data_IF_836817255579
#
_entry.id   IF_836817255579
#
_cell.length_a   1.000
_cell.length_b   1.000
_cell.length_c   1.000
_cell.angle_alpha   90.00
_cell.angle_beta   90.00
_cell.angle_gamma   90.00
#
_symmetry.space_group_name_H-M   'P 1'
#
loop_
_entity.id
_entity.type
_entity.pdbx_description
1 polymer ?
#
# COMPACT_ATOMS: atom_id res chain seq x y z
N UNK A 1 31.90 14.96 -19.36
CA UNK A 1 30.81 15.87 -18.89
C UNK A 1 31.21 14.92 -17.40
N UNK A 2 31.24 15.10 -16.44
CA UNK A 2 30.39 14.68 -15.14
C UNK A 2 29.19 15.31 -14.48
N UNK A 3 28.61 13.96 -14.97
CA UNK A 3 26.92 14.69 -14.97
C UNK A 3 26.71 14.34 -13.33
N UNK A 4 27.40 13.51 -12.47
CA UNK A 4 27.22 13.01 -11.22
C UNK A 4 27.15 14.11 -10.57
N UNK A 5 28.27 14.84 -10.47
CA UNK A 5 28.87 15.97 -10.03
C UNK A 5 28.11 17.50 -10.24
N UNK A 6 27.34 17.40 -11.11
CA UNK A 6 26.13 18.58 -11.75
C UNK A 6 24.96 18.03 -10.89
N UNK A 7 24.81 17.06 -10.76
CA UNK A 7 23.26 16.31 -10.11
C UNK A 7 23.43 16.40 -8.63
N UNK A 8 24.94 16.59 -8.37
CA UNK A 8 25.46 16.74 -6.49
C UNK A 8 24.93 17.86 -6.26
N UNK A 9 25.80 18.59 -6.88
CA UNK A 9 25.16 20.67 -6.85
C UNK A 9 23.87 21.07 -7.06
N UNK A 10 22.88 20.34 -8.19
CA UNK A 10 21.65 20.62 -8.18
C UNK A 10 21.09 20.19 -7.19
N UNK A 11 20.28 21.88 -6.97
CA UNK A 11 18.66 21.70 -6.00
C UNK A 11 17.58 21.86 -6.86
N UNK A 12 16.81 20.43 -7.83
CA UNK A 12 15.80 20.31 -8.00
C UNK A 12 14.74 21.45 -7.87
N UNK A 13 14.09 21.40 -6.50
CA UNK A 13 13.36 22.20 -5.99
C UNK A 13 13.07 23.86 -6.29
N UNK A 14 14.97 23.94 -6.26
CA UNK A 14 14.93 25.70 -7.12
C UNK A 14 14.76 25.42 -8.59
N UNK A 15 15.10 24.50 -9.03
CA UNK A 15 15.09 24.81 -10.76
C UNK A 15 13.25 24.06 -10.97
N UNK A 16 12.66 23.16 -10.10
CA UNK A 16 11.05 23.90 -10.25
C UNK A 16 10.34 24.86 -9.77
N UNK A 17 10.71 25.66 -8.49
CA UNK A 17 10.49 27.24 -8.70
C UNK A 17 11.03 28.05 -9.67
N UNK A 18 12.40 27.98 -9.78
CA UNK A 18 12.50 29.05 -11.22
C UNK A 18 11.68 28.50 -12.51
N UNK A 19 11.14 27.45 -12.70
CA UNK A 19 10.39 26.89 -13.70
C UNK A 19 8.54 27.45 -13.19
N UNK A 20 8.76 28.31 -12.26
CA UNK A 20 7.33 28.71 -12.36
C UNK A 20 6.39 27.51 -11.54
N UNK A 21 6.73 26.78 -10.49
CA UNK A 21 6.32 25.13 -9.99
C UNK A 21 6.33 26.08 -8.40
N UNK A 22 5.28 25.94 -7.49
CA UNK A 22 5.40 26.09 -5.91
C UNK A 22 4.89 24.68 -5.61
N UNK A 23 6.29 23.89 -5.07
CA UNK A 23 6.40 22.36 -4.61
C UNK A 23 5.72 22.75 -3.26
N UNK A 24 5.13 22.04 -2.94
CA UNK A 24 4.58 22.07 -1.63
C UNK A 24 5.38 20.91 0.06
N UNK A 25 5.34 20.80 0.96
CA UNK A 25 6.20 20.31 2.17
C UNK A 25 6.17 18.98 1.50
N UNK A 26 5.57 18.56 0.69
CA UNK A 26 5.66 16.94 0.02
C UNK A 26 6.45 17.13 -1.19
N UNK A 27 6.63 18.29 -1.60
CA UNK A 27 7.31 18.66 -3.00
C UNK A 27 6.43 18.01 -4.51
N UNK A 28 5.06 18.50 -4.24
CA UNK A 28 3.62 18.41 -4.89
C UNK A 28 3.59 19.93 -5.56
N UNK A 29 3.47 20.26 -7.06
CA UNK A 29 2.96 21.19 -7.62
C UNK A 29 2.21 21.20 -8.38
N UNK A 30 1.86 21.87 -9.22
CA UNK A 30 1.08 21.92 -10.77
C UNK A 30 2.66 21.85 -11.67
N UNK A 31 2.53 21.03 -12.45
CA UNK A 31 3.61 20.87 -13.73
C UNK A 31 3.99 22.01 -14.14
N UNK A 32 5.25 22.66 -14.24
CA UNK A 32 5.88 23.31 -14.55
C UNK A 32 6.28 23.31 -15.89
N UNK A 33 6.14 22.44 -16.90
CA UNK A 33 6.38 22.02 -18.13
C UNK A 33 5.34 22.15 -18.96
N UNK A 34 4.09 21.56 -18.37
CA UNK A 34 3.12 22.00 -19.70
C UNK A 34 1.71 22.41 -18.79
N UNK A 35 2.31 23.54 -17.74
CA UNK A 35 0.90 24.29 -17.21
C UNK A 35 -0.26 23.56 -16.79
N UNK A 36 -0.13 22.35 -15.81
CA UNK A 36 -1.22 21.94 -15.54
C UNK A 36 -1.64 22.48 -14.54
N UNK A 37 -3.18 22.44 -14.05
CA UNK A 37 -4.15 23.06 -12.73
C UNK A 37 -3.91 22.49 -11.64
N UNK A 38 -3.65 20.99 -11.72
CA UNK A 38 -3.54 20.47 -10.28
C UNK A 38 -2.03 20.26 -9.68
N UNK A 39 -2.72 20.87 -8.32
CA UNK A 39 -1.87 21.04 -8.02
C UNK A 39 -0.86 19.76 -6.76
N UNK A 40 -1.05 18.61 -7.36
CA UNK A 40 -0.69 17.67 -6.67
C UNK A 40 0.14 16.59 -8.68
N UNK A 41 -0.19 16.94 -9.64
CA UNK A 41 0.44 16.00 -10.45
C UNK A 41 1.78 16.19 -11.14
N UNK A 42 2.53 16.79 -10.07
CA UNK A 42 4.16 16.93 -10.29
C UNK A 42 4.56 16.65 -8.81
N UNK A 43 5.48 15.90 -8.72
CA UNK A 43 5.80 15.40 -7.45
C UNK A 43 7.54 15.73 -7.42
N UNK A 44 8.41 16.56 -7.03
CA UNK A 44 9.62 16.39 -6.51
C UNK A 44 9.84 15.43 -5.28
N UNK A 45 10.71 14.38 -5.66
CA UNK A 45 11.25 13.77 -3.95
C UNK A 45 12.46 13.14 -4.66
N UNK A 46 12.94 12.69 -3.08
CA UNK A 46 14.30 12.03 -3.32
C UNK A 46 14.19 10.37 -2.98
N UNK A 47 15.14 9.75 -3.87
CA UNK A 47 15.08 8.70 -3.96
C UNK A 47 16.84 8.24 -3.91
N UNK A 48 17.41 6.98 -2.88
CA UNK A 48 18.46 7.00 -2.98
C UNK A 48 19.63 8.11 -3.16
N UNK A 49 19.45 8.74 -2.29
CA UNK A 49 20.34 10.51 -2.36
C UNK A 49 20.22 11.06 -3.51
N UNK A 50 19.21 10.72 -4.17
CA UNK A 50 19.06 11.56 -5.32
C UNK A 50 17.70 12.22 -5.94
N UNK A 51 17.86 13.55 -6.10
CA UNK A 51 16.68 14.76 -6.46
C UNK A 51 15.76 13.84 -7.56
N UNK A 52 14.61 13.19 -7.90
CA UNK A 52 13.83 13.05 -8.70
C UNK A 52 12.54 13.91 -8.99
N UNK A 53 11.93 14.23 -9.98
CA UNK A 53 10.87 14.69 -10.40
C UNK A 53 9.77 13.41 -11.29
N UNK A 54 8.20 13.76 -11.26
CA UNK A 54 8.08 12.88 -12.27
C UNK A 54 6.44 14.03 -11.99
N UNK A 55 6.01 13.62 -13.36
CA UNK A 55 4.90 14.05 -13.88
C UNK A 55 3.87 13.12 -13.91
N UNK A 56 2.54 12.87 -13.32
CA UNK A 56 1.32 12.27 -13.16
C UNK A 56 0.26 12.66 -14.78
N UNK A 57 0.40 13.53 -15.14
CA UNK A 57 -0.75 14.04 -15.79
C UNK A 57 -0.47 14.37 -17.05
N UNK A 58 0.41 13.88 -17.87
CA UNK A 58 1.00 14.80 -19.14
C UNK A 58 2.32 13.58 -19.51
N UNK A 59 2.55 13.59 -20.49
CA UNK A 59 3.86 12.90 -21.80
C UNK A 59 5.27 13.80 -20.96
N UNK A 60 5.07 14.39 -20.29
CA UNK A 60 6.13 15.12 -19.52
C UNK A 60 7.48 13.96 -18.94
N UNK A 61 7.08 12.54 -18.50
CA UNK A 61 7.78 11.99 -18.06
C UNK A 61 8.24 11.81 -16.29
N UNK A 62 9.45 11.83 -16.46
CA UNK A 62 10.42 12.03 -15.22
C UNK A 62 11.87 11.95 -15.45
N UNK A 63 12.31 12.26 -14.00
CA UNK A 63 13.91 11.99 -14.23
C UNK A 63 14.93 12.54 -13.34
N UNK A 64 16.23 13.16 -13.65
CA UNK A 64 16.73 14.07 -12.62
C UNK A 64 16.85 15.08 -12.57
N UNK A 65 17.34 16.06 -12.53
CA UNK A 65 17.63 17.41 -12.72
C UNK A 65 18.12 17.86 -14.51
N UNK A 66 18.81 17.12 -14.81
CA UNK A 66 19.19 17.30 -16.26
C UNK A 66 18.14 16.97 -17.45
N UNK A 67 17.21 16.05 -16.85
CA UNK A 67 15.70 15.82 -17.59
C UNK A 67 15.02 16.86 -17.60
N UNK A 68 14.58 17.31 -16.20
CA UNK A 68 14.10 18.46 -15.94
C UNK A 68 14.05 19.50 -16.64
N UNK A 69 15.24 19.87 -16.84
CA UNK A 69 16.30 21.34 -17.50
C UNK A 69 15.66 20.74 -19.00
N UNK A 70 16.17 20.01 -19.59
CA UNK A 70 15.62 19.10 -21.25
C UNK A 70 14.38 19.64 -21.48
N UNK A 71 13.48 18.88 -20.73
CA UNK A 71 11.71 18.69 -20.69
C UNK A 71 11.20 20.31 -20.88
N UNK A 72 12.25 20.93 -19.60
CA UNK A 72 11.04 22.52 -19.83
C UNK A 72 11.58 23.36 -20.48
N UNK A 73 12.90 23.50 -20.96
CA UNK A 73 13.95 24.14 -21.52
C UNK A 73 13.79 23.98 -23.48
N UNK A 74 13.03 22.59 -23.82
CA UNK A 74 13.12 22.07 -24.95
C UNK A 74 14.75 21.64 -25.30
N UNK A 75 15.71 21.79 -24.75
CA UNK A 75 17.13 21.78 -24.52
C UNK A 75 18.07 20.00 -24.60
N UNK A 76 18.64 19.79 -25.52
CA UNK A 76 19.58 18.32 -25.27
C UNK A 76 20.12 18.21 -23.98
N UNK A 77 20.77 17.42 -24.02
CA UNK A 77 21.85 17.07 -22.60
C UNK A 77 23.11 17.89 -22.75
N UNK A 78 23.60 18.05 -23.68
CA UNK A 78 25.04 19.18 -23.24
C UNK A 78 24.44 20.76 -23.22
N UNK A 79 23.60 21.22 -23.73
CA UNK A 79 22.94 22.42 -23.40
C UNK A 79 22.27 22.62 -21.92
N UNK A 80 21.63 20.93 -21.24
CA UNK A 80 21.14 21.03 -19.96
C UNK A 80 22.54 21.00 -18.94
N UNK A 81 23.43 20.36 -19.64
CA UNK A 81 24.55 20.59 -18.33
C UNK A 81 25.09 21.43 -17.92
N UNK A 82 25.75 22.29 -19.53
CA UNK A 82 25.97 23.69 -19.01
C UNK A 82 25.16 24.21 -18.31
N UNK A 83 23.47 24.59 -18.39
CA UNK A 83 23.04 25.47 -17.86
C UNK A 83 23.38 25.05 -16.23
N UNK A 84 23.49 23.75 -15.90
CA UNK A 84 23.59 23.23 -14.27
C UNK A 84 25.30 23.40 -14.35
N UNK A 85 25.81 24.29 -15.04
CA UNK A 85 27.54 24.00 -14.68
C UNK A 85 28.60 23.74 -14.58
N UNK A 86 27.99 22.65 -15.52
CA UNK A 86 28.59 21.47 -16.02
C UNK A 86 29.89 22.04 -16.41
N UNK A 87 30.94 23.12 -17.05
CA UNK A 87 32.13 23.25 -17.35
C UNK A 87 33.27 23.24 -16.31
N UNK A 88 32.86 23.88 -14.93
CA UNK A 88 33.66 23.54 -13.85
C UNK A 88 34.07 22.36 -13.36
N UNK A 89 35.30 21.75 -13.23
CA UNK A 89 35.74 20.48 -12.65
C UNK A 89 35.54 20.87 -11.13
N UNK A 90 34.40 19.79 -11.05
CA UNK A 90 34.09 20.11 -9.72
C UNK A 90 35.33 19.08 -8.62
N UNK A 91 35.86 19.98 -7.61
CA UNK A 91 36.75 19.27 -6.78
C UNK A 91 36.54 17.97 -6.59
N UNK A 92 37.04 16.92 -6.15
CA UNK A 92 36.95 15.70 -5.46
C UNK A 92 36.65 15.71 -4.23
N UNK A 93 37.21 16.58 -3.64
CA UNK A 93 36.73 16.47 -2.18
C UNK A 93 35.34 17.07 -2.00
N UNK A 94 34.86 18.45 -2.55
CA UNK A 94 33.92 18.92 -2.05
C UNK A 94 32.84 18.51 -2.88
N UNK A 95 32.17 17.27 -3.61
CA UNK A 95 31.57 15.88 -4.25
C UNK A 95 31.84 15.58 -3.13
N UNK A 96 32.90 14.45 -3.01
CA UNK A 96 32.56 13.87 -1.22
C UNK A 96 31.36 14.02 -0.49
N UNK A 97 31.83 15.21 -0.06
CA UNK A 97 31.64 16.42 1.37
C UNK A 97 29.91 16.00 1.32
N UNK A 98 29.34 16.80 -0.49
CA UNK A 98 28.67 16.54 -0.34
C UNK A 98 26.96 15.38 -0.81
N UNK A 99 27.92 14.35 -1.28
CA UNK A 99 27.76 13.12 -1.19
C UNK A 99 27.21 13.01 0.55
N UNK A 100 28.48 12.53 1.36
CA UNK A 100 28.51 12.43 2.34
C UNK A 100 27.28 13.16 3.37
N UNK A 101 26.98 14.56 3.37
CA UNK A 101 25.87 15.62 3.86
C UNK A 101 24.72 15.09 3.41
N UNK A 102 24.26 14.44 2.08
CA UNK A 102 22.83 13.80 1.76
C UNK A 102 22.63 13.03 1.84
N UNK A 103 23.74 11.71 1.75
CA UNK A 103 23.30 10.72 2.61
C UNK A 103 23.26 10.65 4.54
N UNK A 104 24.10 11.75 5.07
CA UNK A 104 23.53 11.86 6.25
C UNK A 104 22.35 12.47 6.34
N UNK A 105 21.80 13.37 5.61
CA UNK A 105 20.48 13.99 5.71
C UNK A 105 19.43 13.18 5.07
N UNK A 106 19.17 12.33 4.90
CA UNK A 106 18.97 11.14 3.78
C UNK A 106 18.29 9.96 4.74
N UNK A 107 19.46 9.58 5.81
CA UNK A 107 19.48 8.95 7.16
C UNK A 107 18.98 9.48 8.06
N UNK A 108 18.71 10.80 8.28
CA UNK A 108 18.53 11.37 9.80
C UNK A 108 16.68 11.40 9.50
N UNK A 109 16.12 11.64 8.08
CA UNK A 109 15.15 12.16 7.60
C UNK A 109 14.62 10.16 8.11
N UNK A 110 15.24 9.48 7.71
CA UNK A 110 14.23 8.20 7.94
C UNK A 110 14.25 7.90 9.02
N UNK A 111 14.99 7.90 9.83
CA UNK A 111 15.67 8.00 11.46
C UNK A 111 14.19 8.83 12.09
N UNK A 112 13.92 10.08 11.85
CA UNK A 112 12.92 11.07 12.37
C UNK A 112 11.48 9.99 11.44
N UNK A 113 11.58 9.79 10.84
CA UNK A 113 10.05 9.09 10.35
C UNK A 113 9.85 7.99 11.15
N UNK A 114 10.91 6.65 11.28
CA UNK A 114 10.74 5.96 11.95
C UNK A 114 10.24 6.13 13.25
N UNK A 115 10.80 7.09 13.79
CA UNK A 115 10.61 7.55 15.59
C UNK A 115 9.37 8.58 15.88
N UNK A 116 8.86 8.72 14.35
CA UNK A 116 7.53 9.38 14.49
C UNK A 116 6.22 8.45 13.83
N UNK A 117 6.54 7.62 13.42
CA UNK A 117 5.84 5.99 13.39
C UNK A 117 5.69 5.24 14.36
N UNK A 118 6.94 4.88 15.18
CA UNK A 118 6.85 3.98 15.92
C UNK A 118 6.04 4.73 17.46
N UNK A 119 5.76 6.11 17.81
CA UNK A 119 5.58 6.98 18.39
C UNK A 119 3.69 7.16 18.58
N UNK A 120 3.60 7.15 17.19
CA UNK A 120 2.08 7.18 16.52
C UNK A 120 1.68 5.27 16.99
N UNK A 121 2.43 4.65 16.26
CA UNK A 121 2.31 3.24 16.92
C UNK A 121 1.88 2.74 18.06
N UNK A 122 2.40 3.77 19.02
CA UNK A 122 2.18 3.19 20.52
C UNK A 122 1.19 4.31 21.09
N UNK A 123 0.73 5.14 20.37
CA UNK A 123 -0.55 5.77 21.11
C UNK A 123 -1.69 4.99 20.41
N UNK A 124 -1.47 4.83 18.95
CA UNK A 124 -2.54 3.66 18.69
C UNK A 124 -2.77 2.62 19.80
N UNK A 125 -1.81 1.98 20.01
CA UNK A 125 -1.78 0.52 21.01
C UNK A 125 -2.77 1.11 22.10
N UNK A 126 -1.75 2.20 22.75
CA UNK A 126 -2.16 2.87 24.01
C UNK A 126 -4.10 3.32 24.00
N UNK A 127 -4.49 3.42 22.97
CA UNK A 127 -5.82 4.11 23.04
C UNK A 127 -7.11 2.79 23.00
N UNK A 128 -6.53 1.48 22.43
CA UNK A 128 -7.62 0.19 22.50
C UNK A 128 -8.46 0.89 21.11
N UNK A 129 -8.60 1.37 20.43
CA UNK A 129 -9.88 2.35 19.52
C UNK A 129 -10.89 0.44 19.21
N UNK A 130 -9.72 -0.22 18.32
CA UNK A 130 -9.82 -1.21 17.93
C UNK A 130 -11.65 -2.11 18.88
N UNK A 131 -11.26 -2.39 20.38
CA UNK A 131 -11.95 -3.05 21.42
C UNK A 131 -12.77 -2.07 21.68
N UNK A 132 -12.81 -0.72 21.54
CA UNK A 132 -14.05 0.33 21.74
C UNK A 132 -14.82 -0.01 20.65
N UNK A 133 -14.55 0.21 19.36
CA UNK A 133 -15.48 0.47 18.11
C UNK A 133 -15.95 -1.20 18.07
N UNK A 134 -15.45 -2.33 19.08
CA UNK A 134 -16.44 -3.90 18.68
C UNK A 134 -17.25 -3.16 19.96
N UNK A 135 -16.65 -3.08 20.58
CA UNK A 135 -17.65 -3.45 22.56
C UNK A 135 -19.16 -2.20 21.86
N UNK A 136 -18.64 -0.97 21.29
CA UNK A 136 -19.58 -0.45 20.69
C UNK A 136 -19.96 -0.28 19.76
N UNK A 137 -19.91 -1.25 19.05
CA UNK A 137 -20.83 -1.31 17.61
C UNK A 137 -22.24 -1.72 18.00
N UNK A 138 -23.21 -0.84 17.38
CA UNK A 138 -24.14 -1.02 16.72
C UNK A 138 -25.32 -1.85 15.82
N UNK A 139 -26.65 -1.88 16.34
CA UNK A 139 -26.94 -3.27 15.62
C UNK A 139 -26.70 -2.94 13.80
N UNK A 140 -26.76 -1.92 13.04
CA UNK A 140 -26.56 -1.51 11.96
C UNK A 140 -25.02 -2.10 11.33
N UNK A 141 -24.25 -2.14 12.26
CA UNK A 141 -23.10 -2.47 11.74
C UNK A 141 -22.68 -3.82 11.99
N UNK A 142 -23.04 -4.72 13.30
CA UNK A 142 -23.54 -5.96 13.20
C UNK A 142 -24.10 -6.57 12.09
N UNK A 143 -24.89 -5.96 11.50
CA UNK A 143 -26.15 -6.39 10.23
C UNK A 143 -25.00 -6.35 8.90
N UNK A 144 -24.35 -5.25 8.99
CA UNK A 144 -23.75 -4.99 7.79
C UNK A 144 -22.36 -5.97 7.80
N UNK A 145 -21.84 -6.42 8.84
CA UNK A 145 -20.57 -7.72 8.95
C UNK A 145 -21.30 -8.89 8.54
N UNK A 146 -22.72 -9.34 8.92
CA UNK A 146 -23.86 -10.47 8.82
C UNK A 146 -23.68 -10.60 7.63
N UNK A 147 -24.10 -9.35 6.58
CA UNK A 147 -24.53 -9.61 5.12
C UNK A 147 -23.15 -9.62 4.45
N UNK A 148 -22.09 -9.72 5.10
CA UNK A 148 -20.72 -10.31 4.45
C UNK A 148 -20.04 -11.46 4.83
N UNK A 149 -21.46 -12.79 5.50
CA UNK A 149 -21.30 -13.76 6.18
C UNK A 149 -19.72 -13.43 7.30
N UNK A 150 -19.84 -12.67 7.82
CA UNK A 150 -19.05 -12.71 9.61
C UNK A 150 -20.16 -12.39 10.55
N UNK A 151 -20.33 -13.89 10.85
CA UNK A 151 -21.37 -13.41 11.99
C UNK A 151 -20.95 -13.36 13.27
N UNK A 152 -22.24 -12.78 13.97
CA UNK A 152 -21.34 -12.41 15.87
C UNK A 152 -20.13 -13.16 16.26
N UNK A 153 -20.26 -14.33 16.17
CA UNK A 153 -18.73 -15.04 16.53
C UNK A 153 -17.45 -14.44 16.25
N UNK A 154 -17.15 -14.38 14.78
CA UNK A 154 -16.34 -13.95 13.56
C UNK A 154 -16.10 -12.66 14.02
N UNK A 155 -17.42 -11.69 14.39
CA UNK A 155 -17.36 -10.60 14.41
C UNK A 155 -16.53 -10.49 15.68
N UNK A 156 -16.46 -11.13 16.71
CA UNK A 156 -15.74 -11.09 18.12
C UNK A 156 -14.40 -11.68 17.98
N UNK A 157 -14.34 -12.84 17.17
CA UNK A 157 -13.27 -13.34 16.37
C UNK A 157 -11.91 -12.80 16.17
N UNK A 158 -12.53 -11.76 15.01
CA UNK A 158 -11.56 -10.60 14.36
C UNK A 158 -11.64 -9.52 15.28
N UNK A 159 -12.26 -9.27 16.12
CA UNK A 159 -12.68 -7.92 16.44
C UNK A 159 -12.92 -6.77 15.99
N UNK A 160 -13.99 -6.97 14.57
CA UNK A 160 -14.42 -6.32 14.06
C UNK A 160 -15.31 -4.95 14.61
N UNK A 161 -15.31 -4.42 14.09
CA UNK A 161 -16.25 -2.77 14.97
C UNK A 161 -16.96 -2.35 13.84
N UNK A 162 -17.52 -1.05 14.03
CA UNK A 162 -18.19 0.25 13.48
C UNK A 162 -17.53 1.67 14.13
N UNK A 163 -17.61 2.40 13.56
CA UNK A 163 -17.38 3.75 13.72
C UNK A 163 -18.55 4.85 13.51
N UNK A 164 -19.15 5.24 14.15
CA UNK A 164 -20.03 6.10 13.04
C UNK A 164 -20.09 7.01 12.69
N UNK A 165 -18.66 7.94 13.08
CA UNK A 165 -18.64 9.32 13.16
C UNK A 165 -16.98 9.20 12.55
N UNK A 166 -16.63 8.53 11.77
CA UNK A 166 -15.39 8.78 11.20
C UNK A 166 -14.93 10.12 10.32
N UNK A 167 -13.93 10.65 10.84
CA UNK A 167 -13.70 12.15 10.04
C UNK A 167 -11.99 12.09 9.10
N UNK A 168 -12.68 12.35 7.97
CA UNK A 168 -12.15 12.14 6.88
C UNK A 168 -11.14 13.69 6.46
N UNK A 169 -9.71 13.97 6.53
CA UNK A 169 -9.11 15.08 5.98
C UNK A 169 -9.88 16.50 6.96
N UNK A 170 -10.53 16.14 7.95
CA UNK A 170 -10.93 17.23 8.74
C UNK A 170 -12.78 17.79 8.80
N UNK A 171 -13.00 17.35 7.56
CA UNK A 171 -14.46 17.86 7.60
C UNK A 171 -15.57 16.61 6.97
N UNK A 172 -14.89 15.71 6.35
CA UNK A 172 -15.81 14.74 5.50
C UNK A 172 -16.11 14.10 6.66
N UNK A 173 -17.55 13.55 7.61
CA UNK A 173 -17.74 12.56 8.57
C UNK A 173 -18.39 11.44 8.05
N UNK A 174 -17.96 10.39 7.98
CA UNK A 174 -19.05 9.03 7.56
C UNK A 174 -18.80 7.78 8.48
N UNK A 175 -20.06 6.57 8.26
CA UNK A 175 -19.93 5.78 9.16
C UNK A 175 -18.40 4.83 8.54
N UNK A 176 -18.15 4.15 9.38
CA UNK A 176 -17.29 3.12 9.06
C UNK A 176 -17.05 2.05 9.93
N UNK A 177 -17.07 0.31 8.75
CA UNK A 177 -16.81 -0.81 9.41
C UNK A 177 -15.12 -0.73 9.16
N UNK A 178 -14.69 -1.12 10.67
CA UNK A 178 -13.52 -1.37 11.20
C UNK A 178 -13.34 -2.78 11.62
N UNK A 179 -11.41 -2.61 10.85
CA UNK A 179 -10.68 -4.07 10.38
C UNK A 179 -9.98 -3.83 11.73
N UNK A 180 -9.39 -4.46 12.49
CA UNK A 180 -7.97 -4.12 13.05
C UNK A 180 -6.83 -4.81 12.38
N UNK A 181 -5.74 -4.38 12.20
CA UNK A 181 -4.70 -5.17 11.52
C UNK A 181 -3.17 -5.37 12.82
N UNK A 182 -2.94 -6.59 12.92
CA UNK A 182 -2.20 -7.52 13.85
C UNK A 182 -0.68 -7.69 13.20
N UNK A 183 0.38 -7.34 13.80
CA UNK A 183 1.68 -7.87 13.59
C UNK A 183 1.30 -9.72 13.98
N UNK A 184 2.35 -10.54 13.31
CA UNK A 184 2.69 -12.19 13.93
C UNK A 184 2.59 -11.90 15.45
N UNK A 185 3.01 -10.89 15.93
CA UNK A 185 3.05 -10.83 17.46
C UNK A 185 1.68 -10.28 18.15
N UNK A 186 0.33 -10.04 17.27
CA UNK A 186 -0.54 -9.68 18.18
C UNK A 186 -0.61 -8.29 18.36
N UNK A 187 0.70 -7.67 18.19
CA UNK A 187 0.72 -6.53 18.30
C UNK A 187 -0.64 -5.68 17.08
N UNK A 188 -1.35 -4.50 17.85
CA UNK A 188 -1.81 -3.33 16.96
C UNK A 188 -1.06 -2.53 15.93
N UNK A 189 -1.19 -3.33 14.72
CA UNK A 189 -0.23 -2.42 13.38
C UNK A 189 -0.65 -0.73 12.69
N UNK A 190 -2.56 -0.95 12.95
CA UNK A 190 -3.47 -0.02 12.43
C UNK A 190 -4.93 -0.41 12.86
N UNK A 191 -5.81 0.72 12.47
CA UNK A 191 -6.98 0.08 12.30
C UNK A 191 -7.31 0.68 10.74
N UNK A 192 -8.41 -0.36 9.71
CA UNK A 192 -8.57 -0.24 8.43
C UNK A 192 -9.95 0.19 8.33
N UNK A 193 -10.58 1.22 8.13
CA UNK A 193 -11.57 1.64 7.98
C UNK A 193 -11.89 1.60 6.63
N UNK A 194 -13.12 0.87 6.41
CA UNK A 194 -14.24 0.45 5.29
C UNK A 194 -15.55 1.29 5.33
N UNK A 195 -15.53 2.82 4.66
CA UNK A 195 -16.10 3.53 4.47
C UNK A 195 -17.50 2.69 4.01
N UNK A 196 -18.68 3.35 4.60
CA UNK A 196 -19.94 2.98 4.45
C UNK A 196 -20.33 3.55 2.85
N UNK A 197 -20.00 4.92 2.74
CA UNK A 197 -20.80 5.58 1.61
C UNK A 197 -19.27 6.33 1.50
N UNK A 198 -18.82 5.97 0.51
CA UNK A 198 -16.61 5.94 -0.20
C UNK A 198 -17.54 7.40 -1.12
N UNK A 199 -17.06 8.90 -1.04
CA UNK A 199 -17.41 9.78 -2.55
C UNK A 199 -17.08 9.24 -3.64
N UNK A 200 -16.05 8.69 -3.48
CA UNK A 200 -15.23 7.60 -5.01
C UNK A 200 -15.63 6.22 -5.06
N UNK A 201 -15.47 5.42 -5.97
CA UNK A 201 -15.37 4.02 -5.96
C UNK A 201 -14.60 3.36 -5.54
N UNK A 202 -13.23 3.75 -5.85
CA UNK A 202 -12.36 3.92 -5.52
C UNK A 202 -11.30 4.10 -3.93
N UNK A 203 -12.47 4.82 -3.32
CA UNK A 203 -11.62 5.55 -2.58
C UNK A 203 -12.24 4.77 -1.23
N UNK A 204 -12.32 3.19 -0.93
CA UNK A 204 -13.30 2.45 0.31
C UNK A 204 -12.90 2.27 1.27
N UNK A 205 -11.53 2.68 1.51
CA UNK A 205 -10.68 2.13 2.51
C UNK A 205 -9.54 3.67 3.34
N UNK A 206 -9.67 3.63 4.67
CA UNK A 206 -9.17 4.44 5.27
C UNK A 206 -8.00 3.78 5.94
N UNK A 207 -6.65 4.47 6.57
CA UNK A 207 -6.32 4.38 7.75
C UNK A 207 -6.69 4.74 8.98
N UNK A 208 -7.12 4.24 10.15
CA UNK A 208 -7.22 5.23 11.52
C UNK A 208 -6.07 6.47 11.47
N UNK A 209 -4.33 5.73 11.65
CA UNK A 209 -3.59 6.80 11.76
C UNK A 209 -3.06 6.72 10.09
N UNK A 210 -2.79 8.07 10.17
CA UNK A 210 -2.55 7.82 8.68
C UNK A 210 -0.40 8.17 9.12
N UNK A 211 0.57 7.35 8.56
CA UNK A 211 1.84 7.43 7.89
C UNK A 211 2.26 6.58 8.50
N UNK A 212 1.55 5.45 9.54
CA UNK A 212 2.04 4.81 9.88
C UNK A 212 2.26 3.83 8.60
N UNK A 213 3.01 4.05 7.48
CA UNK A 213 3.02 2.53 6.24
C UNK A 213 1.91 2.55 6.06
N UNK A 214 1.66 1.37 4.90
CA UNK A 214 0.97 0.77 3.98
C UNK A 214 0.52 -0.03 5.58
N UNK A 215 -0.56 -0.83 5.05
CA UNK A 215 -0.84 -1.92 5.46
C UNK A 215 -0.62 -3.31 5.13
N UNK A 216 0.17 -4.06 6.25
CA UNK A 216 0.39 -4.91 6.21
C UNK A 216 0.27 -6.02 4.69
N UNK A 217 0.64 -6.36 3.82
CA UNK A 217 0.14 -7.21 2.40
C UNK A 217 -0.22 -8.22 2.45
N UNK A 218 -0.34 -8.50 4.25
CA UNK A 218 -0.84 -10.14 4.66
C UNK A 218 -2.01 -9.64 5.91
N UNK A 219 -2.88 -10.52 6.11
CA UNK A 219 -3.55 -11.00 7.10
C UNK A 219 -3.29 -13.01 6.62
N UNK A 220 -3.13 -13.11 7.51
CA UNK A 220 -2.96 -14.51 7.84
C UNK A 220 -3.89 -15.11 9.00
N UNK A 221 -4.09 -16.53 8.83
CA UNK A 221 -5.15 -17.20 9.38
C UNK A 221 -5.37 -18.02 9.35
N UNK A 222 -5.01 -19.18 10.38
CA UNK A 222 -4.07 -18.66 11.96
C UNK A 222 -2.95 -17.89 11.48
N UNK A 223 -2.53 -17.28 12.24
CA UNK A 223 -1.29 -16.18 12.39
C UNK A 223 -0.08 -17.36 12.65
N UNK A 224 0.00 -17.79 13.04
CA UNK A 224 1.44 -18.72 13.48
C UNK A 224 1.49 -20.23 13.89
N UNK A 225 2.64 -20.91 13.09
CA UNK A 225 3.21 -22.24 13.25
C UNK A 225 2.41 -22.99 12.26
N UNK A 226 1.80 -22.39 11.05
CA UNK A 226 1.62 -23.24 10.44
C UNK A 226 2.72 -23.96 9.53
N UNK A 227 2.54 -25.53 9.94
CA UNK A 227 3.77 -26.02 9.30
C UNK A 227 3.61 -27.61 8.33
N UNK A 228 3.14 -26.52 6.88
CA UNK A 228 3.14 -27.87 5.79
C UNK A 228 1.56 -28.24 5.23
N UNK A 229 0.45 -27.80 5.53
CA UNK A 229 -0.71 -27.95 5.18
C UNK A 229 -0.78 -27.31 3.88
N UNK A 230 -1.75 -27.14 3.35
CA UNK A 230 -2.25 -25.94 2.47
C UNK A 230 -2.65 -24.42 2.67
N UNK A 231 -1.91 -23.75 1.64
CA UNK A 231 -1.70 -21.87 1.86
C UNK A 231 -3.00 -21.25 0.78
N UNK A 232 -3.89 -20.80 1.05
CA UNK A 232 -5.18 -20.39 0.25
C UNK A 232 -4.66 -18.81 -0.09
N UNK A 233 -4.55 -18.09 -0.78
CA UNK A 233 -4.78 -16.67 -1.12
C UNK A 233 -5.50 -15.94 -1.53
N UNK A 234 -6.16 -15.21 -0.92
CA UNK A 234 -7.24 -14.33 -1.62
C UNK A 234 -6.74 -12.77 -1.62
N UNK A 235 -7.70 -11.49 -2.46
CA UNK A 235 -7.34 -10.66 -2.47
C UNK A 235 -8.16 -9.72 -1.16
N UNK A 236 -7.73 -9.41 -0.46
CA UNK A 236 -8.13 -8.63 0.69
C UNK A 236 -8.89 -9.54 1.97
N UNK A 237 -8.82 -8.41 2.81
CA UNK A 237 -8.66 -9.23 4.33
C UNK A 237 -10.31 -9.53 4.52
N UNK A 238 -11.19 -9.02 4.05
CA UNK A 238 -12.61 -9.61 4.16
C UNK A 238 -12.93 -11.00 3.95
N UNK A 239 -12.25 -11.31 2.61
CA UNK A 239 -12.68 -12.15 1.88
C UNK A 239 -11.95 -13.29 2.66
N UNK A 240 -10.52 -12.63 3.06
CA UNK A 240 -9.82 -13.87 3.82
C UNK A 240 -10.78 -14.54 5.16
N UNK A 241 -11.07 -13.58 5.79
CA UNK A 241 -11.46 -14.28 6.66
C UNK A 241 -13.37 -14.77 6.43
N UNK A 242 -13.75 -14.62 5.30
CA UNK A 242 -15.10 -15.13 4.96
C UNK A 242 -14.72 -16.85 4.31
N UNK A 243 -13.06 -16.78 3.34
CA UNK A 243 -12.89 -17.96 2.92
C UNK A 243 -12.36 -18.77 4.84
N UNK A 244 -11.68 -18.39 5.31
CA UNK A 244 -11.43 -18.93 6.80
C UNK A 244 -12.63 -19.83 7.34
N UNK A 245 -13.16 -18.58 7.98
CA UNK A 245 -14.76 -19.60 8.04
C UNK A 245 -15.36 -20.11 7.49
N UNK A 246 -15.60 -20.20 5.86
CA UNK A 246 -16.58 -21.69 5.32
C UNK A 246 -15.08 -22.56 5.87
N UNK A 247 -13.95 -22.82 5.49
CA UNK A 247 -13.08 -24.19 4.99
C UNK A 247 -13.42 -24.06 6.60
N UNK A 248 -13.43 -23.14 7.81
CA UNK A 248 -12.94 -24.28 8.78
C UNK A 248 -12.84 -25.83 9.19
N UNK A 249 -11.26 -25.51 8.54
CA UNK A 249 -10.37 -26.28 8.72
C UNK A 249 -9.14 -26.10 9.51
N UNK A 250 -8.51 -26.70 10.44
CA UNK A 250 -7.37 -26.70 11.18
C UNK A 250 -6.18 -26.67 9.87
N UNK A 251 -6.22 -27.46 8.85
CA UNK A 251 -4.79 -27.59 8.00
C UNK A 251 -5.01 -26.68 6.81
N UNK A 252 -5.58 -25.39 7.02
CA UNK A 252 -5.53 -24.59 5.86
C UNK A 252 -5.29 -23.18 6.43
N UNK A 253 -3.81 -22.35 6.30
CA UNK A 253 -4.10 -20.89 5.88
C UNK A 253 -4.45 -20.62 5.30
N UNK A 254 -5.47 -19.16 5.49
CA UNK A 254 -5.88 -18.43 4.17
C UNK A 254 -4.90 -17.39 4.54
N UNK A 255 -4.52 -16.55 3.64
CA UNK A 255 -3.88 -15.55 2.90
C UNK A 255 -4.99 -14.22 2.27
N UNK A 256 -4.97 -13.17 3.11
CA UNK A 256 -5.43 -11.79 2.87
C UNK A 256 -4.59 -10.71 1.73
N UNK A 257 -4.39 -10.29 0.63
CA UNK A 257 -3.14 -9.67 -0.04
C UNK A 257 -4.46 -7.88 -0.05
N UNK A 258 -3.91 -7.78 0.02
CA UNK A 258 -3.76 -5.67 0.21
C UNK A 258 -4.33 -5.24 -0.86
N UNK A 259 -5.16 -6.09 -2.14
CA UNK A 259 -5.31 -5.79 -3.35
C UNK A 259 -4.23 -6.61 -4.44
N UNK A 260 -4.53 -6.89 -5.48
CA UNK A 260 -4.16 -7.22 -6.57
C UNK A 260 -2.67 -7.30 -6.57
N UNK A 261 -1.93 -6.14 -7.07
CA UNK A 261 -0.60 -6.11 -7.07
C UNK A 261 0.40 -6.27 -5.98
N UNK A 262 -0.06 -6.80 -4.64
CA UNK A 262 0.30 -7.14 -3.69
C UNK A 262 0.47 -8.87 -3.86
N UNK A 263 -0.44 -9.57 -4.70
CA UNK A 263 0.40 -10.99 -5.21
C UNK A 263 1.32 -11.10 -5.22
N UNK A 264 2.17 -10.77 -6.35
CA UNK A 264 3.71 -11.19 -6.51
C UNK A 264 4.50 -10.50 -5.44
N UNK A 265 4.58 -9.63 -4.80
CA UNK A 265 5.02 -9.40 -3.47
C UNK A 265 5.52 -10.30 -2.15
N UNK A 266 4.36 -11.36 -2.37
CA UNK A 266 4.56 -12.16 -0.99
C UNK A 266 5.46 -13.60 -1.48
N UNK A 267 5.34 -13.82 -2.77
CA UNK A 267 6.43 -15.17 -3.78
C UNK A 267 7.35 -15.41 -2.47
N UNK A 268 8.24 -14.76 -1.41
CA UNK A 268 9.08 -15.28 -0.87
C UNK A 268 8.83 -16.09 0.09
N UNK A 269 7.98 -15.76 1.16
CA UNK A 269 6.77 -16.09 2.46
C UNK A 269 6.48 -17.25 1.70
N UNK A 270 6.18 -17.37 0.78
CA UNK A 270 5.12 -18.60 0.07
C UNK A 270 5.87 -20.19 -0.96
N UNK A 271 7.44 -19.51 -1.04
CA UNK A 271 8.33 -20.74 -1.60
C UNK A 271 8.33 -22.07 -0.72
N UNK A 272 8.21 -23.10 -1.60
CA UNK A 272 8.12 -24.39 -0.59
C UNK A 272 7.05 -24.93 -0.11
N UNK A 273 5.94 -24.27 -0.58
CA UNK A 273 4.62 -24.18 0.26
C UNK A 273 4.07 -24.65 -0.77
N UNK A 274 2.22 -25.46 -0.46
CA UNK A 274 1.71 -25.91 -1.44
C UNK A 274 0.76 -24.69 -0.87
N UNK A 275 0.62 -24.00 -2.17
CA UNK A 275 -0.44 -22.81 -2.29
C UNK A 275 -1.51 -23.04 -3.30
N UNK A 276 -2.82 -22.66 -3.20
CA UNK A 276 -3.82 -22.52 -3.76
C UNK A 276 -4.45 -20.98 -3.98
N UNK A 277 -4.46 -19.97 -4.77
CA UNK A 277 -4.62 -18.62 -5.04
C UNK A 277 -6.01 -18.78 -5.49
N UNK A 278 -6.67 -17.77 -5.12
CA UNK A 278 -8.02 -17.27 -5.51
C UNK A 278 -8.32 -15.78 -6.03
N UNK A 279 -8.07 -15.72 -7.25
CA UNK A 279 -8.07 -14.05 -7.77
C UNK A 279 -9.84 -13.37 -7.86
N UNK A 280 -9.61 -12.47 -7.38
CA UNK A 280 -10.71 -11.43 -7.85
C UNK A 280 -11.02 -11.59 -9.57
N UNK A 281 -12.02 -11.34 -10.35
CA UNK A 281 -12.16 -10.96 -11.58
C UNK A 281 -11.46 -9.85 -12.23
N UNK A 282 -10.79 -9.86 -12.52
CA UNK A 282 -9.46 -9.05 -12.90
C UNK A 282 -8.27 -8.51 -12.48
N UNK A 283 -7.94 -10.71 -11.53
CA UNK A 283 -6.72 -10.43 -11.07
C UNK A 283 -5.72 -11.35 -11.03
N UNK A 284 -6.14 -12.03 -12.66
CA UNK A 284 -5.83 -13.38 -12.92
C UNK A 284 -4.68 -13.35 -13.41
N UNK A 285 -4.03 -12.46 -13.29
CA UNK A 285 -2.47 -11.98 -14.39
C UNK A 285 -1.84 -12.01 -13.22
N UNK A 286 -2.01 -11.02 -12.30
CA UNK A 286 -0.95 -11.32 -10.82
C UNK A 286 -1.27 -12.46 -9.89
N UNK A 287 -2.51 -13.36 -10.54
CA UNK A 287 -2.68 -14.66 -9.86
C UNK A 287 -1.44 -15.88 -10.24
N UNK A 288 -1.78 -15.45 -11.40
CA UNK A 288 -0.82 -16.25 -12.22
C UNK A 288 0.96 -16.04 -12.26
N UNK A 289 1.30 -14.67 -12.11
CA UNK A 289 2.79 -14.37 -12.09
C UNK A 289 2.88 -14.93 -10.79
N UNK A 290 2.43 -15.16 -9.83
CA UNK A 290 2.44 -15.60 -8.21
C UNK A 290 2.55 -17.15 -7.90
N UNK A 291 1.84 -17.59 -8.76
CA UNK A 291 1.55 -18.84 -8.74
C UNK A 291 2.87 -19.65 -9.53
N UNK A 292 3.59 -18.91 -10.62
CA UNK A 292 4.15 -19.51 -11.79
C UNK A 292 5.63 -19.30 -10.56
N UNK A 293 6.00 -18.15 -9.50
CA UNK A 293 6.68 -17.81 -8.72
C UNK A 293 6.78 -19.31 -7.69
N UNK A 294 5.78 -19.51 -7.14
CA UNK A 294 6.06 -20.02 -6.22
C UNK A 294 5.23 -21.79 -6.23
N UNK A 295 5.61 -22.13 -7.92
CA UNK A 295 4.86 -23.32 -8.31
C UNK A 295 3.29 -23.62 -7.44
N UNK A 296 2.05 -23.04 -7.60
CA UNK A 296 0.89 -22.60 -7.09
C UNK A 296 0.20 -22.80 -7.68
N UNK A 297 -1.01 -23.63 -7.50
CA UNK A 297 -2.06 -23.52 -8.36
C UNK A 297 -3.40 -22.40 -7.95
N UNK A 298 -4.24 -22.78 -9.08
CA UNK A 298 -5.28 -21.41 -9.32
C UNK A 298 -6.85 -22.26 -8.91
N UNK A 299 -7.38 -21.43 -8.33
CA UNK A 299 -8.82 -22.04 -8.61
C UNK A 299 -9.48 -20.34 -8.66
N UNK A 300 -10.73 -20.81 -9.97
CA UNK A 300 -11.38 -19.88 -10.34
C UNK A 300 -12.73 -20.10 -10.21
N UNK A 301 -12.95 -18.83 -9.52
CA UNK A 301 -14.79 -18.60 -9.29
C UNK A 301 -15.00 -17.93 -10.07
N UNK A 302 -16.60 -18.21 -10.43
CA UNK A 302 -17.74 -17.13 -11.14
C UNK A 302 -17.66 -15.68 -10.52
N UNK A 303 -17.13 -15.71 -9.59
CA UNK A 303 -17.26 -14.05 -9.19
C UNK A 303 -16.24 -13.96 -7.52
N UNK A 304 -16.49 -12.88 -6.67
CA UNK A 304 -15.65 -12.56 -5.88
C UNK A 304 -15.61 -13.92 -5.12
N UNK A 305 -14.77 -14.24 -4.13
CA UNK A 305 -14.55 -15.56 -3.30
C UNK A 305 -16.09 -15.35 -2.30
N UNK A 306 -16.01 -14.37 -1.79
CA UNK A 306 -16.78 -14.13 -0.68
C UNK A 306 -18.36 -13.98 -1.22
N UNK A 307 -18.27 -13.09 -2.49
CA UNK A 307 -19.72 -13.42 -3.07
C UNK A 307 -20.72 -14.89 -3.45
N UNK A 308 -19.33 -15.37 -3.78
CA UNK A 308 -19.54 -16.51 -4.23
C UNK A 308 -19.91 -17.45 -3.25
N UNK A 309 -19.47 -17.39 -2.18
CA UNK A 309 -19.69 -18.51 -1.27
C UNK A 309 -20.75 -18.56 -0.47
N UNK A 310 -21.21 -17.05 0.13
CA UNK A 310 -22.63 -16.63 0.62
C UNK A 310 -23.85 -17.29 -0.71
N UNK A 311 -23.45 -16.55 -1.87
CA UNK A 311 -24.95 -17.15 -3.17
C UNK A 311 -24.76 -18.52 -3.01
N UNK A 312 -23.80 -19.29 -2.86
CA UNK A 312 -23.66 -21.03 -3.26
C UNK A 312 -24.30 -21.64 -1.84
N UNK A 313 -24.24 -20.93 -0.83
CA UNK A 313 -24.27 -21.69 0.62
C UNK A 313 -23.65 -22.80 0.58
N UNK A 314 -22.59 -22.94 0.33
CA UNK A 314 -21.52 -24.50 -0.47
C UNK A 314 -20.87 -24.79 0.86
N UNK A 315 -20.97 -25.82 1.21
CA UNK A 315 -20.74 -26.54 2.69
C UNK A 315 -19.49 -26.39 2.34
N UNK A 316 -18.40 -26.93 3.97
CA UNK A 316 -17.28 -26.70 3.96
C UNK A 316 -16.65 -27.92 2.83
N UNK A 317 -16.94 -28.86 3.23
CA UNK A 317 -16.76 -30.39 2.59
C UNK A 317 -16.28 -30.04 1.06
N UNK A 318 -17.29 -29.23 0.73
CA UNK A 318 -17.65 -29.37 -0.89
C UNK A 318 -16.62 -28.28 -1.45
N UNK A 319 -16.49 -27.16 -0.63
CA UNK A 319 -15.57 -26.11 -0.85
C UNK A 319 -14.08 -26.78 -1.01
N UNK A 320 -13.64 -26.91 0.04
CA UNK A 320 -12.72 -27.96 0.74
C UNK A 320 -12.19 -28.46 -0.59
N UNK A 321 -13.20 -29.34 -1.04
CA UNK A 321 -12.42 -30.30 -2.23
C UNK A 321 -12.32 -29.63 -3.50
N UNK A 322 -12.89 -28.60 -4.09
CA UNK A 322 -12.76 -27.46 -4.82
C UNK A 322 -11.37 -26.86 -4.50
N UNK A 323 -11.33 -26.71 -3.45
CA UNK A 323 -9.87 -25.88 -3.22
C UNK A 323 -8.60 -26.87 -3.27
N UNK A 324 -8.84 -28.13 -3.22
CA UNK A 324 -7.87 -29.45 -3.41
C UNK A 324 -8.12 -30.05 -4.95
N UNK A 325 -8.80 -29.53 -5.78
CA UNK A 325 -8.71 -29.54 -7.12
C UNK A 325 -8.42 -28.76 -8.02
N UNK A 326 -7.71 -27.72 -7.28
CA UNK A 326 -7.40 -26.52 -8.15
C UNK A 326 -6.59 -26.89 -9.41
N UNK A 327 -6.13 -26.04 -10.23
CA UNK A 327 -5.00 -25.93 -11.13
C UNK A 327 -3.79 -25.37 -11.27
#
# INVERSE_FOLDING_TARGET
>A
MNIEAVLLKTDLFELVRLAGGSPDNHGRCACPIHGGDSPVNFHVYTSNGKQMWKCFSGDCGGGDALDFVGKWRGWDLKKSYEFLGGEQQADPYEMKRLADERHERARLELEDKQRRMEAARRELQVADRHIHYHETMKQWGKDMWAKRGLDEGLQSFFTLGACEDFVINGDYHTPTLTIPIFSEARELLNIKHRLVNPQKPNDKYRPETSGLGAFPPLLAIPEMGYDGGLIVVVEGEIKAMVTWARLNISDIQVIGVAGKSAFPKISNELQGKKVVIIPDPQGEKEAIELAQKVNGRILNVPDKIDDFLLATDMSSNNFYSMVRQAR
#
